data_IF_004940538822
#
_entry.id   IF_004940538822
#
_cell.length_a   1.000
_cell.length_b   1.000
_cell.length_c   1.000
_cell.angle_alpha   90.00
_cell.angle_beta   90.00
_cell.angle_gamma   90.00
#
_symmetry.space_group_name_H-M   'P 1'
#
loop_
_entity.id
_entity.type
_entity.pdbx_description
1 polymer ?
#
# COMPACT_ATOMS: atom_id res chain seq x y z
N UNK A 1 18.30 6.75 -11.08
CA UNK A 1 18.17 8.03 -10.88
C UNK A 1 16.68 8.45 -10.08
N UNK A 2 16.87 9.20 -9.34
CA UNK A 2 15.43 9.52 -8.23
C UNK A 2 15.44 10.86 -8.73
N UNK A 3 14.18 11.09 -8.52
CA UNK A 3 13.49 12.76 -9.19
C UNK A 3 14.01 13.98 -8.50
N UNK A 4 14.47 13.73 -7.54
CA UNK A 4 15.38 14.57 -6.34
C UNK A 4 16.90 14.61 -6.66
N UNK A 5 17.20 13.40 -7.13
CA UNK A 5 18.60 13.93 -8.31
C UNK A 5 18.99 14.47 -9.64
N UNK A 6 17.31 14.85 -10.21
CA UNK A 6 16.92 15.48 -11.49
C UNK A 6 16.55 16.93 -11.13
N UNK A 7 16.07 16.83 -9.98
CA UNK A 7 15.73 18.03 -9.39
C UNK A 7 17.16 18.78 -9.30
N UNK A 8 17.85 18.50 -8.43
CA UNK A 8 19.03 18.34 -8.39
C UNK A 8 20.60 19.11 -8.97
N UNK A 9 20.35 18.39 -10.13
CA UNK A 9 20.94 18.69 -11.06
C UNK A 9 20.29 19.69 -12.36
N UNK A 10 19.03 19.89 -11.95
CA UNK A 10 18.32 21.00 -13.20
C UNK A 10 18.21 22.17 -12.03
N UNK A 11 18.69 22.01 -10.61
CA UNK A 11 18.89 23.16 -10.06
C UNK A 11 17.28 24.06 -9.74
N UNK A 12 16.46 23.09 -9.63
CA UNK A 12 15.21 22.95 -9.73
C UNK A 12 14.92 22.28 -8.44
N UNK A 13 14.12 22.99 -7.15
CA UNK A 13 13.28 22.06 -6.19
C UNK A 13 12.65 20.90 -6.94
N UNK A 14 12.09 20.12 -6.40
CA UNK A 14 11.10 18.56 -6.57
C UNK A 14 10.01 19.12 -6.87
N UNK A 15 9.66 19.89 -6.00
CA UNK A 15 7.92 20.36 -6.70
C UNK A 15 7.68 20.76 -7.67
N UNK A 16 8.76 21.92 -8.22
CA UNK A 16 8.93 22.89 -9.41
C UNK A 16 8.48 21.54 -10.98
N UNK A 17 9.93 20.28 -10.49
CA UNK A 17 10.09 19.62 -11.26
C UNK A 17 8.48 18.42 -11.56
N UNK A 18 8.04 18.17 -10.51
CA UNK A 18 6.60 17.93 -10.33
C UNK A 18 5.75 18.61 -11.26
N UNK A 19 5.67 19.81 -11.35
CA UNK A 19 4.76 20.52 -11.52
C UNK A 19 4.83 20.45 -13.03
N UNK A 20 6.08 20.88 -13.69
CA UNK A 20 5.89 20.49 -14.87
C UNK A 20 6.03 19.45 -15.76
N UNK A 21 6.08 17.78 -14.59
CA UNK A 21 5.74 16.53 -15.03
C UNK A 21 4.42 17.03 -15.44
N UNK A 22 3.63 17.41 -14.27
CA UNK A 22 2.08 17.56 -14.25
C UNK A 22 1.45 18.43 -15.79
N UNK A 23 2.16 19.56 -16.01
CA UNK A 23 1.59 20.18 -16.77
C UNK A 23 2.21 19.99 -18.17
N UNK A 24 2.58 18.65 -18.48
CA UNK A 24 2.99 18.29 -19.32
C UNK A 24 4.20 18.45 -20.22
N UNK A 25 5.25 19.27 -19.70
CA UNK A 25 6.30 20.19 -20.13
C UNK A 25 7.57 19.47 -19.84
N UNK A 26 7.36 18.21 -19.47
CA UNK A 26 8.72 16.96 -18.93
C UNK A 26 7.61 15.12 -19.13
N UNK A 27 8.23 14.44 -20.19
CA UNK A 27 7.88 13.17 -20.09
C UNK A 27 8.42 12.43 -19.10
N UNK A 28 8.08 11.53 -17.84
CA UNK A 28 8.66 11.11 -16.69
C UNK A 28 8.56 9.50 -16.59
N UNK A 29 7.94 9.25 -18.02
CA UNK A 29 7.41 7.73 -18.86
C UNK A 29 9.12 7.19 -18.43
N UNK A 30 9.90 7.41 -18.59
CA UNK A 30 11.48 6.72 -18.69
C UNK A 30 12.27 6.62 -17.22
N UNK A 31 11.68 7.75 -16.74
CA UNK A 31 12.29 7.66 -15.29
C UNK A 31 11.10 6.52 -14.67
N UNK A 32 9.75 6.07 -14.67
CA UNK A 32 9.66 5.42 -13.74
C UNK A 32 9.64 3.89 -14.06
N UNK A 33 10.36 3.59 -14.72
CA UNK A 33 11.37 2.41 -14.79
C UNK A 33 11.59 2.16 -13.25
N UNK A 34 11.94 2.60 -12.56
CA UNK A 34 12.92 2.40 -10.90
C UNK A 34 11.55 2.43 -10.00
N UNK A 35 10.66 3.19 -10.13
CA UNK A 35 9.18 3.25 -9.33
C UNK A 35 8.34 1.61 -8.96
N UNK A 36 8.63 0.91 -10.09
CA UNK A 36 8.34 -0.68 -9.86
C UNK A 36 8.41 -1.11 -8.60
N UNK A 37 9.76 -1.18 -8.08
CA UNK A 37 10.17 -1.35 -7.02
C UNK A 37 9.07 -1.23 -5.76
N UNK A 38 8.96 0.09 -5.73
CA UNK A 38 7.78 0.52 -4.99
C UNK A 38 6.38 -0.32 -5.11
N UNK A 39 5.84 -0.04 -6.59
CA UNK A 39 4.52 -0.53 -6.77
C UNK A 39 4.60 -2.45 -6.44
N UNK A 40 5.76 -3.14 -6.86
CA UNK A 40 5.67 -4.52 -5.90
C UNK A 40 5.45 -4.51 -4.75
N UNK A 41 6.42 -3.57 -3.82
CA UNK A 41 5.97 -3.39 -2.63
C UNK A 41 4.52 -3.00 -2.11
N UNK A 42 3.77 -2.44 -3.17
CA UNK A 42 2.19 -2.37 -2.93
C UNK A 42 1.23 -3.37 -2.74
N UNK A 43 1.78 -4.58 -3.96
CA UNK A 43 0.88 -5.73 -3.68
C UNK A 43 0.83 -7.03 -2.92
N UNK A 44 1.56 -6.80 -1.66
CA UNK A 44 1.17 -7.65 -0.92
C UNK A 44 -0.34 -7.98 -0.27
N UNK A 45 -0.60 -9.78 -0.42
CA UNK A 45 -1.38 -10.03 -0.13
C UNK A 45 -1.16 -10.43 1.14
N UNK A 46 -2.57 -10.86 1.58
CA UNK A 46 -3.09 -10.73 2.95
C UNK A 46 -3.87 -11.89 3.22
N UNK A 47 -3.51 -12.72 4.09
CA UNK A 47 -4.65 -14.25 4.04
C UNK A 47 -5.23 -14.00 5.50
N UNK A 48 -6.57 -13.92 5.65
CA UNK A 48 -7.74 -12.54 6.41
C UNK A 48 -8.12 -14.38 7.15
N UNK A 49 -8.13 -14.25 8.30
CA UNK A 49 -8.38 -15.43 9.78
C UNK A 49 -10.05 -14.31 10.43
N UNK A 50 -10.60 -15.34 10.64
CA UNK A 50 -12.18 -15.26 11.69
C UNK A 50 -12.08 -16.15 12.30
N UNK A 51 -12.14 -16.16 13.77
CA UNK A 51 -11.79 -16.91 15.05
C UNK A 51 -11.23 -18.08 14.64
N UNK A 52 -9.93 -18.17 14.24
CA UNK A 52 -9.07 -19.60 13.23
C UNK A 52 -9.40 -20.07 11.94
N UNK A 53 -10.96 -19.31 11.70
CA UNK A 53 -11.63 -20.11 9.99
C UNK A 53 -10.46 -19.15 8.77
N UNK A 54 -10.45 -19.85 8.00
CA UNK A 54 -9.58 -18.92 7.37
C UNK A 54 -11.25 -18.32 6.07
N UNK A 55 -11.00 -17.12 5.51
CA UNK A 55 -11.71 -16.02 5.23
C UNK A 55 -11.55 -16.08 3.38
N UNK A 56 -10.52 -15.48 3.06
CA UNK A 56 -9.88 -15.31 2.07
C UNK A 56 -8.68 -14.69 1.34
N UNK A 57 -8.41 -14.73 0.85
CA UNK A 57 -6.59 -13.77 0.71
C UNK A 57 -6.33 -12.52 -0.49
N UNK A 58 -6.35 -11.71 -0.20
CA UNK A 58 -6.02 -10.09 -0.90
C UNK A 58 -5.62 -9.11 -0.28
N UNK A 59 -5.59 -7.67 -0.96
CA UNK A 59 -5.09 -6.63 -0.60
C UNK A 59 -5.94 -6.26 0.54
N UNK A 60 -5.26 -5.46 1.51
CA UNK A 60 -6.47 -4.66 2.63
C UNK A 60 -7.75 -3.84 1.82
N UNK A 61 -8.09 -3.67 0.73
CA UNK A 61 -9.07 -2.92 -0.39
C UNK A 61 -9.90 -4.14 -0.33
N UNK A 62 -9.72 -5.31 -0.76
CA UNK A 62 -10.21 -6.85 -1.20
C UNK A 62 -10.77 -7.28 0.03
N UNK A 63 -10.08 -7.29 0.88
CA UNK A 63 -10.12 -7.74 2.20
C UNK A 63 -11.44 -6.93 3.10
N UNK A 64 -11.74 -5.67 2.91
CA UNK A 64 -12.33 -4.69 3.74
C UNK A 64 -13.43 -4.94 3.04
N UNK A 65 -14.11 -5.06 1.66
CA UNK A 65 -15.05 -5.45 0.76
C UNK A 65 -15.79 -6.94 0.98
N UNK A 66 -14.83 -7.62 1.12
CA UNK A 66 -14.99 -9.18 1.81
C UNK A 66 -15.59 -9.29 2.97
N UNK A 67 -15.34 -8.49 4.09
CA UNK A 67 -15.70 -8.93 5.11
C UNK A 67 -16.51 -7.32 5.65
N UNK A 68 -17.11 -6.42 4.90
CA UNK A 68 -17.79 -5.60 4.77
C UNK A 68 -17.38 -4.70 6.17
N UNK A 69 -16.06 -4.45 6.37
CA UNK A 69 -15.33 -3.65 7.11
C UNK A 69 -14.57 -2.54 6.33
N UNK A 70 -14.01 -1.44 7.29
CA UNK A 70 -13.05 -0.42 6.80
C UNK A 70 -11.57 -1.18 6.61
N UNK A 71 -10.76 -0.25 5.38
CA UNK A 71 -9.77 -0.90 5.15
C UNK A 71 -8.79 -0.52 6.84
N UNK A 72 -9.03 0.64 7.03
CA UNK A 72 -8.37 0.95 8.67
C UNK A 72 -8.57 0.23 9.59
N UNK A 73 -9.78 -0.76 9.35
CA UNK A 73 -10.20 -1.78 10.60
C UNK A 73 -9.18 -2.97 10.43
N UNK A 74 -9.05 -3.28 8.97
CA UNK A 74 -8.42 -4.29 8.62
C UNK A 74 -7.05 -4.20 8.51
N UNK A 75 -6.44 -2.99 8.65
CA UNK A 75 -5.19 -2.49 9.22
C UNK A 75 -4.75 -2.87 10.08
N UNK A 76 -5.76 -2.75 11.43
CA UNK A 76 -5.49 -3.13 12.79
C UNK A 76 -5.69 -4.28 13.05
N UNK A 77 -6.01 -5.27 11.87
CA UNK A 77 -5.71 -6.52 12.13
C UNK A 77 -4.60 -7.20 11.77
N UNK A 78 -3.43 -7.00 11.12
CA UNK A 78 -1.73 -6.75 11.18
C UNK A 78 -1.17 -6.93 12.24
N UNK A 79 -1.96 -6.60 13.58
CA UNK A 79 -0.98 -7.08 14.49
C UNK A 79 -0.84 -8.40 15.24
N UNK A 80 0.12 -9.06 15.09
CA UNK A 80 0.40 -10.40 15.78
C UNK A 80 -0.31 -10.78 17.43
N UNK A 81 -0.87 -9.71 17.73
CA UNK A 81 -1.95 -10.03 19.37
C UNK A 81 -3.25 -9.83 18.77
N UNK A 82 -3.85 -10.77 18.84
CA UNK A 82 -5.38 -10.91 18.68
C UNK A 82 -6.03 -10.26 19.64
N UNK A 83 -6.15 -8.67 19.09
CA UNK A 83 -7.06 -8.03 19.83
C UNK A 83 -7.91 -8.74 20.85
N UNK A 84 -8.15 -9.36 21.87
CA UNK A 84 -9.24 -9.70 22.67
C UNK A 84 -10.41 -8.41 23.45
N UNK A 85 -10.96 -8.08 22.04
CA UNK A 85 -12.18 -6.90 22.59
C UNK A 85 -13.53 -8.21 22.83
N UNK A 86 -13.76 -8.05 24.53
CA UNK A 86 -14.55 -9.01 25.26
C UNK A 86 -15.52 -9.29 24.61
N UNK A 87 -15.74 -9.09 23.56
CA UNK A 87 -16.96 -9.03 22.44
C UNK A 87 -17.07 -9.69 21.12
N UNK A 88 -16.88 -10.95 20.78
CA UNK A 88 -17.14 -11.36 19.28
C UNK A 88 -17.04 -11.48 18.74
N UNK A 89 -15.47 -11.28 18.09
CA UNK A 89 -15.07 -11.96 16.75
C UNK A 89 -13.98 -11.53 16.74
N UNK A 90 -12.80 -12.42 16.38
CA UNK A 90 -11.12 -12.45 16.64
C UNK A 90 -10.72 -12.32 15.06
N UNK A 91 -10.03 -11.40 14.28
CA UNK A 91 -9.48 -11.41 13.49
C UNK A 91 -8.30 -11.37 13.81
N UNK A 92 -7.27 -12.48 12.23
CA UNK A 92 -6.11 -12.00 12.36
C UNK A 92 -5.61 -12.17 10.94
N UNK A 93 -4.88 -11.09 10.60
CA UNK A 93 -4.45 -10.58 8.82
C UNK A 93 -2.61 -11.58 9.14
N UNK A 94 -2.57 -12.39 8.14
CA UNK A 94 -1.17 -12.75 7.73
C UNK A 94 -0.80 -12.31 6.33
N UNK A 95 0.39 -11.84 6.36
CA UNK A 95 1.35 -11.03 4.89
C UNK A 95 1.49 -12.70 4.55
N UNK A 96 1.16 -12.22 2.94
CA UNK A 96 1.64 -13.51 2.02
C UNK A 96 2.28 -13.06 0.93
N UNK A 97 3.21 -13.56 0.71
CA UNK A 97 4.22 -12.51 -0.21
C UNK A 97 3.49 -12.29 -1.47
#
# INVERSE_FOLDING_TARGET
>A
MTKQEIADILEIKEYRLQTYINDGYLDDTIWHTFDDKRKKRRNFKYKMFKNGDYIGVGTFEELAELTHKTVQSIRYYHTEKYKLRKHTDRFRLVKVE
#
